data_IF_457442042802
#
_entry.id   IF_457442042802
#
_cell.length_a   1.000
_cell.length_b   1.000
_cell.length_c   1.000
_cell.angle_alpha   90.00
_cell.angle_beta   90.00
_cell.angle_gamma   90.00
#
_symmetry.space_group_name_H-M   'P 1'
#
loop_
_entity.id
_entity.type
_entity.pdbx_description
1 polymer ?
#
# COMPACT_ATOMS: atom_id res chain seq x y z
N UNK A 1 -124.05 -14.42 23.61
CA UNK A 1 -125.61 -13.18 23.50
C UNK A 1 -125.53 -12.59 24.53
N UNK A 2 -124.68 -11.09 23.60
CA UNK A 2 -124.65 -10.06 24.29
C UNK A 2 -123.73 -9.10 25.67
N UNK A 3 -123.48 -8.37 26.69
CA UNK A 3 -123.28 -6.87 25.46
C UNK A 3 -122.84 -5.80 26.73
N UNK A 4 -122.36 -4.79 26.55
CA UNK A 4 -122.11 -3.26 27.66
C UNK A 4 -120.27 -3.24 27.46
N UNK A 5 -120.27 -2.68 27.57
CA UNK A 5 -119.86 -1.29 27.53
C UNK A 5 -119.43 0.08 28.53
N UNK A 6 -118.45 0.60 28.18
CA UNK A 6 -117.55 1.72 28.59
C UNK A 6 -117.81 2.06 30.63
N UNK A 7 -117.09 3.54 30.98
CA UNK A 7 -115.79 4.06 30.30
C UNK A 7 -114.55 4.37 30.69
N UNK A 8 -114.04 5.88 31.06
CA UNK A 8 -112.62 5.81 30.64
C UNK A 8 -111.43 6.45 31.32
N UNK A 9 -110.18 6.90 31.01
CA UNK A 9 -109.63 8.03 31.12
C UNK A 9 -108.22 7.40 31.85
N UNK A 10 -107.54 7.75 31.33
CA UNK A 10 -105.93 8.51 31.84
C UNK A 10 -105.22 8.60 32.84
N UNK A 11 -103.98 7.56 32.14
CA UNK A 11 -102.39 7.60 32.78
C UNK A 11 -102.06 8.91 33.43
N UNK A 12 -101.01 8.44 34.63
CA UNK A 12 -99.82 8.82 34.30
C UNK A 12 -98.86 8.86 35.94
N UNK A 13 -98.01 7.36 35.57
CA UNK A 13 -97.09 7.47 36.90
C UNK A 13 -96.13 7.63 36.62
N UNK A 14 -95.29 8.37 37.25
CA UNK A 14 -93.47 8.49 37.43
C UNK A 14 -93.04 7.45 37.97
N UNK A 15 -91.88 6.76 37.53
CA UNK A 15 -90.96 6.21 38.51
C UNK A 15 -89.74 6.11 38.16
N UNK A 16 -88.87 6.97 38.96
CA UNK A 16 -87.44 6.90 38.76
C UNK A 16 -86.51 7.13 40.24
N UNK A 17 -85.88 6.83 40.45
CA UNK A 17 -84.93 6.76 41.61
C UNK A 17 -84.19 5.33 42.52
N UNK A 18 -83.37 5.14 41.71
CA UNK A 18 -82.36 4.04 42.66
C UNK A 18 -80.84 4.76 42.27
N UNK A 19 -80.22 5.32 43.62
CA UNK A 19 -79.03 5.42 43.77
C UNK A 19 -78.07 4.14 43.48
N UNK A 20 -76.67 4.55 43.67
CA UNK A 20 -75.88 3.08 43.88
C UNK A 20 -74.58 4.18 43.86
N UNK A 21 -73.85 4.17 44.95
CA UNK A 21 -72.54 4.86 45.39
C UNK A 21 -71.87 3.69 44.99
N UNK A 22 -70.68 4.21 44.38
CA UNK A 22 -69.42 3.30 44.15
C UNK A 22 -68.39 4.00 44.51
N UNK A 23 -67.41 4.06 45.32
CA UNK A 23 -66.27 4.44 45.75
C UNK A 23 -64.59 4.01 44.91
N UNK A 24 -64.24 5.53 44.17
CA UNK A 24 -62.78 5.11 43.94
C UNK A 24 -61.58 5.76 44.06
N UNK A 25 -60.95 4.99 45.31
CA UNK A 25 -59.96 5.50 45.86
C UNK A 25 -58.74 4.85 45.38
N UNK A 26 -57.85 5.18 44.29
CA UNK A 26 -56.36 4.28 44.27
C UNK A 26 -56.26 4.97 42.62
N UNK A 27 -54.93 5.90 42.48
CA UNK A 27 -54.48 6.11 41.41
C UNK A 27 -54.08 7.42 41.85
N UNK A 28 -52.84 7.93 42.97
CA UNK A 28 -52.43 8.78 43.14
C UNK A 28 -50.95 8.77 43.46
N UNK A 29 -50.15 8.27 42.09
CA UNK A 29 -49.30 9.55 41.49
C UNK A 29 -49.09 10.12 40.83
N UNK A 30 -49.44 11.53 41.21
CA UNK A 30 -49.48 12.33 40.22
C UNK A 30 -48.44 12.21 39.10
N UNK A 31 -48.72 12.30 37.81
CA UNK A 31 -48.12 12.17 36.19
C UNK A 31 -46.67 12.98 36.96
N UNK A 32 -45.63 12.34 36.79
CA UNK A 32 -44.54 13.37 37.13
C UNK A 32 -44.80 14.63 35.54
N UNK A 33 -44.88 15.71 36.35
CA UNK A 33 -44.58 16.88 35.11
C UNK A 33 -43.93 16.91 34.17
N UNK A 34 -44.26 16.35 32.75
CA UNK A 34 -43.31 16.10 32.18
C UNK A 34 -42.74 17.50 31.94
N UNK A 35 -41.44 17.40 32.28
CA UNK A 35 -39.99 19.12 31.84
C UNK A 35 -40.06 19.51 30.64
N UNK A 36 -40.02 20.68 30.31
CA UNK A 36 -39.84 21.85 29.16
C UNK A 36 -38.88 20.81 28.31
N UNK A 37 -39.39 20.66 27.41
CA UNK A 37 -38.23 20.24 25.92
C UNK A 37 -38.19 20.86 24.83
N UNK A 38 -37.21 21.60 24.73
CA UNK A 38 -36.75 21.78 22.87
C UNK A 38 -36.08 20.91 22.40
N UNK A 39 -36.74 21.02 20.75
CA UNK A 39 -35.86 20.10 19.60
C UNK A 39 -35.95 21.00 18.37
N UNK A 40 -35.19 21.01 17.50
CA UNK A 40 -35.17 21.40 16.45
C UNK A 40 -35.93 20.82 15.32
N UNK A 41 -36.71 21.71 14.29
CA UNK A 41 -37.17 21.02 13.35
C UNK A 41 -36.37 21.95 11.84
N UNK A 42 -36.15 21.29 10.97
CA UNK A 42 -35.42 20.05 11.19
C UNK A 42 -34.56 20.03 12.44
N UNK A 43 -34.41 18.79 12.46
CA UNK A 43 -33.54 17.86 13.91
C UNK A 43 -31.79 18.82 13.46
N UNK A 44 -31.42 18.25 12.14
CA UNK A 44 -30.44 18.90 11.54
C UNK A 44 -30.61 20.02 10.21
N UNK A 45 -29.79 20.90 10.38
CA UNK A 45 -29.63 22.40 9.95
C UNK A 45 -28.40 22.71 8.80
N UNK A 46 -28.73 23.14 8.03
CA UNK A 46 -27.32 23.63 6.88
C UNK A 46 -27.46 25.13 6.54
N UNK A 47 -26.50 25.68 7.15
CA UNK A 47 -26.32 27.41 6.57
C UNK A 47 -27.17 27.79 5.34
N UNK A 48 -27.92 29.06 6.18
CA UNK A 48 -28.62 29.56 5.15
C UNK A 48 -30.04 28.76 5.14
N UNK A 49 -30.25 27.85 6.11
CA UNK A 49 -31.80 27.06 6.29
C UNK A 49 -32.19 27.84 7.31
N UNK A 50 -34.10 27.44 7.61
CA UNK A 50 -34.79 28.21 8.98
C UNK A 50 -34.76 27.11 9.98
N UNK A 51 -34.51 27.28 10.76
CA UNK A 51 -34.94 26.64 12.06
C UNK A 51 -35.88 26.87 13.03
N UNK A 52 -37.11 26.19 13.60
CA UNK A 52 -37.80 26.55 14.47
C UNK A 52 -37.30 25.65 15.45
N UNK A 53 -36.64 26.31 16.57
CA UNK A 53 -36.88 25.78 17.97
C UNK A 53 -38.00 25.50 18.62
N UNK A 54 -38.58 24.25 18.51
CA UNK A 54 -40.07 23.92 19.08
C UNK A 54 -40.26 23.17 20.63
N UNK A 55 -40.88 24.21 20.84
CA UNK A 55 -41.19 23.45 22.58
C UNK A 55 -42.18 22.67 22.83
N UNK A 56 -41.83 22.29 23.59
CA UNK A 56 -43.17 20.96 24.01
C UNK A 56 -43.34 20.85 25.49
N UNK A 57 -44.39 20.35 26.35
CA UNK A 57 -44.96 20.22 27.81
C UNK A 57 -44.83 22.19 28.22
N UNK A 58 -44.84 22.90 27.46
CA UNK A 58 -45.46 24.60 27.98
C UNK A 58 -46.04 24.18 29.71
N UNK A 59 -45.79 25.08 30.43
CA UNK A 59 -47.04 24.94 31.78
C UNK A 59 -48.14 25.34 31.14
N UNK A 60 -49.15 25.03 32.20
CA UNK A 60 -50.51 26.10 31.71
C UNK A 60 -50.57 27.63 32.15
N UNK A 61 -50.59 27.73 33.27
CA UNK A 61 -50.10 28.87 34.36
C UNK A 61 -48.94 29.92 33.76
N UNK A 62 -48.52 30.14 32.27
CA UNK A 62 -47.64 31.19 31.89
C UNK A 62 -48.24 32.51 32.13
N UNK A 63 -47.06 33.52 32.33
CA UNK A 63 -47.26 34.75 31.64
C UNK A 63 -46.67 35.57 30.79
N UNK A 64 -45.74 34.65 31.01
CA UNK A 64 -44.84 34.80 29.37
C UNK A 64 -43.44 33.96 29.16
N UNK A 65 -42.60 34.28 28.64
CA UNK A 65 -41.14 33.59 28.34
C UNK A 65 -40.30 34.24 27.49
N UNK A 66 -39.07 34.14 27.98
CA UNK A 66 -37.62 34.37 27.40
C UNK A 66 -36.57 33.76 26.37
N UNK A 67 -36.11 33.82 25.45
CA UNK A 67 -35.29 33.44 24.54
C UNK A 67 -34.32 34.03 25.21
N UNK A 68 -32.64 33.46 25.25
CA UNK A 68 -31.29 34.22 25.41
C UNK A 68 -30.45 33.37 24.63
N UNK A 69 -29.39 34.00 24.14
CA UNK A 69 -28.66 33.04 23.19
C UNK A 69 -27.19 33.32 23.90
N UNK A 70 -27.23 31.44 24.33
CA UNK A 70 -26.45 30.87 25.26
C UNK A 70 -26.87 30.41 26.99
N UNK A 71 -26.01 29.86 27.73
CA UNK A 71 -26.31 29.71 28.90
C UNK A 71 -26.55 31.02 30.18
N UNK A 72 -26.29 31.67 29.91
CA UNK A 72 -26.21 33.25 30.89
C UNK A 72 -27.24 34.01 30.32
N UNK A 73 -28.15 34.02 31.35
CA UNK A 73 -29.29 34.69 31.49
C UNK A 73 -29.09 36.48 32.04
N UNK A 74 -28.74 36.78 31.15
CA UNK A 74 -28.06 38.45 31.05
C UNK A 74 -28.82 39.34 30.24
N UNK A 75 -28.75 40.76 30.26
CA UNK A 75 -29.33 41.54 29.40
C UNK A 75 -28.60 41.55 27.82
N UNK A 76 -27.43 41.45 28.06
CA UNK A 76 -26.42 41.23 26.22
C UNK A 76 -26.96 40.07 25.53
N UNK A 77 -27.63 38.90 26.30
CA UNK A 77 -27.54 37.54 25.61
C UNK A 77 -29.40 37.92 25.63
N UNK A 78 -29.82 38.60 25.96
CA UNK A 78 -31.44 38.97 25.87
C UNK A 78 -31.78 38.56 24.27
N UNK A 79 -32.34 37.73 23.45
CA UNK A 79 -33.06 37.86 22.25
C UNK A 79 -34.41 38.29 22.27
N UNK A 80 -34.97 37.98 22.44
CA UNK A 80 -36.71 38.48 22.64
C UNK A 80 -37.43 37.86 24.04
N UNK A 81 -38.80 38.64 24.03
CA UNK A 81 -39.67 37.61 25.03
C UNK A 81 -41.16 38.28 24.26
N UNK A 82 -42.06 37.18 24.80
CA UNK A 82 -43.26 37.24 24.86
C UNK A 82 -44.40 37.79 25.97
N UNK A 83 -44.81 38.18 26.09
CA UNK A 83 -46.15 38.64 27.29
C UNK A 83 -47.64 38.09 26.42
N UNK A 84 -47.51 37.03 27.67
CA UNK A 84 -49.07 36.36 26.68
C UNK A 84 -50.34 37.34 27.09
N UNK A 85 -50.29 38.10 28.08
CA UNK A 85 -51.28 39.36 28.39
C UNK A 85 -50.74 40.72 27.09
N UNK A 86 -52.09 40.93 26.17
CA UNK A 86 -51.94 41.49 25.17
C UNK A 86 -50.87 40.89 24.09
N UNK A 87 -50.63 40.01 24.36
CA UNK A 87 -49.72 39.21 23.23
C UNK A 87 -48.00 40.40 22.77
N UNK A 88 -47.60 41.35 23.49
CA UNK A 88 -46.69 41.94 23.20
C UNK A 88 -45.52 40.92 22.88
N UNK A 89 -44.46 41.54 22.07
CA UNK A 89 -43.34 41.08 21.91
C UNK A 89 -42.25 41.86 22.05
N UNK A 90 -41.42 41.96 22.88
CA UNK A 90 -40.50 42.49 22.76
C UNK A 90 -38.98 41.94 22.61
N UNK A 91 -38.06 42.97 21.57
CA UNK A 91 -37.19 42.85 21.51
C UNK A 91 -35.79 43.13 22.01
N UNK A 92 -35.05 42.21 22.35
CA UNK A 92 -33.24 42.09 23.11
C UNK A 92 -32.29 42.54 22.40
N UNK A 93 -31.31 42.96 23.10
CA UNK A 93 -29.68 43.61 22.35
C UNK A 93 -29.02 42.13 21.48
N UNK A 94 -29.52 40.85 21.83
CA UNK A 94 -29.31 39.86 21.28
C UNK A 94 -30.36 39.68 19.88
N UNK A 95 -31.37 40.68 19.78
CA UNK A 95 -32.29 39.93 18.55
C UNK A 95 -30.98 40.61 17.38
N UNK A 96 -31.14 39.46 16.23
CA UNK A 96 -30.27 39.81 14.98
C UNK A 96 -31.74 40.20 13.82
N UNK A 97 -32.84 40.55 13.95
CA UNK A 97 -33.81 40.49 13.27
C UNK A 97 -34.39 39.14 12.46
N UNK A 98 -34.24 38.21 12.88
CA UNK A 98 -34.41 36.97 11.71
C UNK A 98 -34.65 35.95 12.72
N UNK A 99 -35.56 36.73 13.82
CA UNK A 99 -35.99 35.58 15.28
C UNK A 99 -37.30 35.99 14.75
N UNK A 100 -38.32 35.11 15.40
CA UNK A 100 -39.54 34.93 14.85
C UNK A 100 -40.41 34.11 16.68
N UNK A 101 -40.20 35.00 17.20
CA UNK A 101 -41.00 34.24 18.71
C UNK A 101 -42.87 33.75 18.20
N UNK A 102 -43.24 32.63 18.92
CA UNK A 102 -44.39 32.32 18.46
C UNK A 102 -44.95 31.96 19.99
N UNK A 103 -46.69 32.15 20.16
CA UNK A 103 -47.65 31.93 21.25
C UNK A 103 -47.13 31.03 22.14
N UNK A 104 -46.50 29.98 21.58
CA UNK A 104 -45.59 28.18 22.05
C UNK A 104 -44.66 28.52 22.60
N UNK A 105 -43.96 29.37 23.04
CA UNK A 105 -42.59 29.52 23.43
C UNK A 105 -41.77 29.19 22.10
N UNK A 106 -42.11 28.90 20.89
CA UNK A 106 -41.07 28.06 20.35
C UNK A 106 -40.73 29.32 19.33
N UNK A 107 -39.12 29.22 18.78
CA UNK A 107 -38.22 30.58 18.07
C UNK A 107 -37.99 29.86 17.15
N UNK A 108 -38.07 30.75 15.67
CA UNK A 108 -37.88 30.39 14.39
C UNK A 108 -36.75 31.53 14.56
N UNK A 109 -35.25 30.83 13.61
CA UNK A 109 -34.69 31.58 13.20
C UNK A 109 -34.59 32.08 11.98
N UNK A 110 -34.23 32.36 11.02
CA UNK A 110 -34.65 32.56 9.92
C UNK A 110 -32.44 32.91 9.23
N UNK A 111 -32.72 31.92 7.69
CA UNK A 111 -31.66 32.04 7.30
C UNK A 111 -30.15 31.77 8.41
N UNK A 112 -30.14 30.86 8.86
CA UNK A 112 -29.14 30.21 9.80
C UNK A 112 -27.50 30.61 9.20
N UNK A 113 -26.70 31.23 10.02
CA UNK A 113 -25.56 31.02 10.26
C UNK A 113 -24.05 30.48 10.94
N UNK A 114 -22.88 29.78 10.82
CA UNK A 114 -22.25 29.69 11.96
C UNK A 114 -22.36 30.13 12.95
N UNK A 115 -22.62 31.09 13.43
CA UNK A 115 -22.79 32.28 14.57
C UNK A 115 -23.78 31.93 15.22
N UNK A 116 -24.75 31.67 14.59
CA UNK A 116 -26.24 30.81 15.41
C UNK A 116 -25.75 30.00 15.91
N UNK A 117 -24.89 28.44 15.32
CA UNK A 117 -24.75 27.44 15.97
C UNK A 117 -24.62 28.04 18.00
N UNK A 118 -24.70 27.12 18.66
CA UNK A 118 -24.19 27.34 20.05
C UNK A 118 -25.38 26.93 21.23
N UNK A 119 -25.73 27.21 21.94
CA UNK A 119 -26.42 27.05 23.32
C UNK A 119 -27.50 28.02 23.25
N UNK A 120 -28.95 27.50 23.66
CA UNK A 120 -30.13 28.65 23.60
C UNK A 120 -30.55 28.27 24.66
N UNK A 121 -30.99 29.65 25.63
CA UNK A 121 -31.79 29.10 27.16
C UNK A 121 -32.88 29.70 27.10
N UNK A 122 -34.33 28.70 27.17
CA UNK A 122 -36.04 29.82 27.50
C UNK A 122 -35.84 29.57 28.48
N UNK A 123 -36.37 30.67 28.90
CA UNK A 123 -36.35 30.74 30.56
C UNK A 123 -38.64 31.38 30.30
N UNK A 124 -39.59 30.67 31.18
CA UNK A 124 -40.71 30.49 31.20
C UNK A 124 -41.03 31.19 32.67
N UNK A 125 -41.65 32.01 32.36
CA UNK A 125 -42.44 32.60 33.51
C UNK A 125 -44.07 32.31 33.93
N UNK A 126 -44.23 31.80 35.22
CA UNK A 126 -45.32 31.72 35.59
C UNK A 126 -46.18 32.64 36.40
N UNK A 127 -47.46 32.44 36.33
CA UNK A 127 -48.07 33.51 37.26
C UNK A 127 -48.37 33.25 38.76
N UNK A 128 -48.34 34.05 39.66
CA UNK A 128 -48.56 33.78 40.83
C UNK A 128 -47.28 34.34 41.64
N UNK A 129 -45.93 33.99 41.26
CA UNK A 129 -44.31 34.15 41.78
C UNK A 129 -43.83 34.20 40.85
N UNK A 130 -43.02 35.29 40.72
CA UNK A 130 -42.12 35.96 39.92
C UNK A 130 -40.62 34.77 39.97
N UNK A 131 -40.32 34.33 41.39
CA UNK A 131 -39.13 33.39 41.15
C UNK A 131 -39.53 32.06 40.64
N UNK A 132 -40.63 31.65 40.20
CA UNK A 132 -41.41 30.17 39.82
C UNK A 132 -41.21 30.49 38.53
N UNK A 133 -39.70 30.26 37.88
CA UNK A 133 -39.62 30.15 36.46
C UNK A 133 -39.66 28.38 36.26
N UNK A 134 -39.60 28.13 34.95
CA UNK A 134 -39.29 26.62 34.18
C UNK A 134 -38.03 27.31 33.26
N UNK A 135 -37.07 26.57 33.39
CA UNK A 135 -35.71 26.96 32.12
C UNK A 135 -35.46 25.78 31.23
N UNK A 136 -35.58 25.62 29.68
CA UNK A 136 -35.24 24.97 28.81
C UNK A 136 -34.22 25.04 28.12
N UNK A 137 -33.24 24.39 27.93
CA UNK A 137 -31.96 24.46 27.56
C UNK A 137 -31.98 23.46 26.31
N UNK A 138 -31.11 24.79 24.86
CA UNK A 138 -30.92 23.76 23.90
C UNK A 138 -29.19 23.77 23.40
N UNK A 139 -29.35 22.85 22.57
CA UNK A 139 -27.89 23.26 21.69
C UNK A 139 -27.99 22.97 20.33
N UNK A 140 -27.91 24.24 19.69
CA UNK A 140 -27.93 24.41 17.77
C UNK A 140 -26.92 23.70 17.23
N UNK A 141 -26.86 22.94 16.68
CA UNK A 141 -25.27 22.58 15.88
C UNK A 141 -25.87 23.01 14.25
N UNK A 142 -24.85 23.52 13.84
CA UNK A 142 -25.30 23.84 12.27
C UNK A 142 -24.53 22.47 11.32
N UNK A 143 -24.38 22.43 10.51
CA UNK A 143 -23.65 21.36 9.25
C UNK A 143 -23.68 22.27 8.42
N UNK A 144 -21.92 22.12 7.58
CA UNK A 144 -21.55 22.74 6.25
C UNK A 144 -22.14 21.44 5.15
N UNK A 145 -22.59 22.16 3.86
CA UNK A 145 -23.30 21.05 3.03
C UNK A 145 -21.84 20.76 2.31
N UNK A 146 -21.56 19.19 2.87
CA UNK A 146 -20.58 18.58 1.33
C UNK A 146 -19.87 19.08 0.59
N UNK A 147 -18.57 19.43 0.23
CA UNK A 147 -18.11 19.90 -1.20
C UNK A 147 -18.36 18.18 -2.01
N UNK A 148 -18.05 18.35 -3.15
CA UNK A 148 -17.72 18.11 -4.86
C UNK A 148 -16.41 17.08 -4.49
N UNK A 149 -16.68 15.87 -3.76
CA UNK A 149 -15.49 15.30 -3.97
C UNK A 149 -14.64 14.85 -5.18
N UNK A 150 -12.83 14.68 -4.92
CA UNK A 150 -12.19 14.10 -5.85
C UNK A 150 -11.91 12.59 -5.51
N UNK A 151 -11.13 12.08 -6.41
CA UNK A 151 -10.31 11.04 -6.03
C UNK A 151 -9.08 11.40 -6.44
N UNK A 152 -8.32 11.27 -5.78
CA UNK A 152 -6.36 10.99 -5.89
C UNK A 152 -6.27 9.54 -5.90
N UNK A 153 -5.31 9.49 -6.65
CA UNK A 153 -4.50 8.37 -6.81
C UNK A 153 -2.93 7.92 -6.83
N UNK A 154 -2.16 6.72 -6.02
CA UNK A 154 -0.92 6.75 -5.83
C UNK A 154 -0.16 6.43 -6.88
N UNK A 155 -1.12 5.97 -7.81
CA UNK A 155 -0.50 5.05 -9.49
C UNK A 155 -1.67 4.99 -10.14
N UNK A 156 -1.64 5.87 -11.35
CA UNK A 156 -2.35 6.17 -12.05
C UNK A 156 -2.63 4.94 -13.40
N UNK A 157 -1.41 3.98 -13.68
CA UNK A 157 -1.00 2.82 -14.53
C UNK A 157 -0.47 1.88 -13.86
N UNK A 158 -1.19 1.14 -12.84
CA UNK A 158 -1.02 0.14 -12.26
C UNK A 158 -0.64 -1.17 -13.14
N UNK A 159 0.17 -2.13 -12.98
CA UNK A 159 0.86 -3.43 -13.86
C UNK A 159 -0.50 -4.26 -12.66
N UNK A 160 -1.06 -5.30 -14.05
CA UNK A 160 -2.01 -5.76 -13.41
C UNK A 160 -1.56 -7.17 -12.74
N UNK A 161 -1.96 -7.44 -11.32
CA UNK A 161 -1.91 -8.44 -10.43
C UNK A 161 -0.37 -8.56 -9.70
N UNK A 162 0.41 -7.18 -9.62
CA UNK A 162 1.53 -6.55 -9.77
C UNK A 162 1.90 -6.20 -8.07
N UNK A 163 1.00 -4.63 -8.16
CA UNK A 163 1.27 -3.73 -7.74
C UNK A 163 -0.19 -3.46 -6.83
N UNK A 164 0.29 -2.92 -5.74
CA UNK A 164 -1.08 -1.98 -4.58
C UNK A 164 -1.00 -0.77 -5.25
N UNK A 165 -2.12 -0.32 -5.13
CA UNK A 165 -2.47 1.27 -5.01
C UNK A 165 -3.57 1.54 -4.25
N UNK A 166 -3.21 3.15 -4.03
CA UNK A 166 -4.42 3.70 -2.79
C UNK A 166 -5.07 5.07 -3.20
N UNK A 167 -6.00 4.57 -3.36
CA UNK A 167 -7.17 5.62 -3.92
C UNK A 167 -7.41 6.59 -2.44
N UNK A 168 -7.59 8.00 -2.92
CA UNK A 168 -7.71 8.55 -1.49
C UNK A 168 -9.04 9.49 -1.84
N UNK A 169 -10.10 10.08 -1.12
CA UNK A 169 -10.95 10.94 -1.01
C UNK A 169 -10.76 11.95 -0.89
N UNK A 170 -10.98 12.92 -1.55
CA UNK A 170 -10.09 14.13 -1.26
C UNK A 170 -11.94 15.74 -1.24
N UNK A 171 -11.87 16.58 -0.68
CA UNK A 171 -11.09 16.71 0.47
C UNK A 171 -11.27 15.98 1.45
N UNK A 172 -10.21 15.98 2.97
CA UNK A 172 -11.15 15.76 4.03
C UNK A 172 -12.10 16.79 4.93
N UNK A 173 -13.00 16.21 5.14
CA UNK A 173 -14.56 16.86 5.18
C UNK A 173 -14.27 16.85 7.22
N UNK A 174 -14.38 17.52 7.90
CA UNK A 174 -14.38 17.15 9.48
C UNK A 174 -16.22 16.40 9.71
N UNK A 175 -16.58 15.81 10.63
CA UNK A 175 -17.70 15.43 10.64
C UNK A 175 -19.02 14.69 9.59
N UNK A 176 -17.90 13.90 8.74
CA UNK A 176 -18.09 13.66 7.36
C UNK A 176 -17.99 12.05 7.43
N UNK A 177 -18.92 11.16 7.20
CA UNK A 177 -17.92 9.66 6.85
C UNK A 177 -18.07 9.79 5.21
N UNK A 178 -17.04 8.77 5.33
CA UNK A 178 -16.70 8.14 3.83
C UNK A 178 -17.18 6.79 3.14
N UNK A 179 -17.77 6.64 2.37
CA UNK A 179 -18.46 5.49 1.54
C UNK A 179 -17.88 5.41 0.17
N UNK A 180 -17.16 4.42 -0.42
CA UNK A 180 -16.77 3.87 -1.40
C UNK A 180 -17.80 3.29 -2.12
N UNK A 181 -17.87 3.60 -3.63
CA UNK A 181 -19.22 2.88 -4.42
C UNK A 181 -18.08 2.60 -5.79
N UNK A 182 -18.55 1.22 -6.21
CA UNK A 182 -18.09 0.46 -7.56
C UNK A 182 -19.23 0.59 -8.34
N UNK A 183 -18.94 0.73 -9.70
CA UNK A 183 -20.14 0.57 -10.68
C UNK A 183 -21.49 1.13 -9.81
N UNK A 184 -21.57 1.86 -9.23
CA UNK A 184 -22.71 2.27 -8.71
C UNK A 184 -23.00 1.18 -7.38
N UNK A 185 -22.62 0.63 -7.42
CA UNK A 185 -23.09 -0.24 -6.03
C UNK A 185 -21.80 -0.38 -4.65
N UNK A 186 -22.61 -0.24 -3.63
CA UNK A 186 -21.33 -0.54 -2.68
C UNK A 186 -20.25 -1.41 -2.76
N UNK A 187 -19.19 -0.78 -2.40
CA UNK A 187 -17.70 -1.28 -2.79
C UNK A 187 -17.63 -2.72 -2.35
N UNK A 188 -17.69 -3.77 -2.84
CA UNK A 188 -17.24 -5.35 -2.53
C UNK A 188 -16.13 -5.50 -1.48
N UNK A 189 -16.38 -5.49 -0.36
CA UNK A 189 -14.68 -5.53 0.90
C UNK A 189 -14.31 -7.36 0.35
N UNK A 190 -12.86 -7.41 0.16
CA UNK A 190 -12.35 -8.43 -0.16
C UNK A 190 -10.65 -8.18 0.42
N UNK A 191 -9.92 -9.61 0.37
CA UNK A 191 -8.80 -8.93 0.52
C UNK A 191 -7.83 -8.17 -0.16
N UNK A 192 -8.54 -8.29 -1.51
CA UNK A 192 -7.78 -7.08 -2.25
C UNK A 192 -8.31 -5.40 -2.39
N UNK A 193 -9.48 -5.63 -1.74
CA UNK A 193 -9.99 -4.17 -1.04
C UNK A 193 -10.33 -3.85 -0.08
N UNK A 194 -9.57 -3.02 0.67
CA UNK A 194 -9.64 -2.82 2.13
C UNK A 194 -9.51 -1.14 1.92
N UNK A 195 -10.31 -0.43 3.21
CA UNK A 195 -10.43 0.29 3.38
C UNK A 195 -9.52 0.83 4.50
N UNK A 196 -9.00 2.08 4.75
CA UNK A 196 -8.24 2.84 6.06
C UNK A 196 -9.52 3.05 6.99
N UNK A 197 -9.11 2.73 8.40
CA UNK A 197 -9.46 2.92 9.52
C UNK A 197 -10.83 4.37 9.43
N UNK A 198 -10.73 5.14 8.79
CA UNK A 198 -11.35 6.45 8.68
C UNK A 198 -12.32 6.16 7.40
N UNK A 199 -11.90 5.09 6.51
CA UNK A 199 -12.64 4.33 5.25
C UNK A 199 -12.40 6.20 4.26
N UNK A 200 -11.76 6.65 4.18
CA UNK A 200 -11.43 7.55 3.68
C UNK A 200 -10.24 7.70 2.53
N UNK A 201 -9.61 5.70 2.58
CA UNK A 201 -8.68 5.91 1.63
C UNK A 201 -9.38 4.11 1.41
N UNK A 202 -9.30 3.77 0.03
CA UNK A 202 -9.45 2.45 -0.50
C UNK A 202 -8.13 1.79 -0.95
N UNK A 203 -7.73 0.57 -0.87
CA UNK A 203 -6.22 0.10 -0.71
C UNK A 203 -6.60 -0.77 -2.15
N UNK A 204 -6.10 -1.14 -2.94
CA UNK A 204 -6.16 -2.62 -3.91
C UNK A 204 -4.81 -2.90 -3.88
N UNK A 205 -4.70 -4.21 -3.30
CA UNK A 205 -3.84 -5.25 -3.33
C UNK A 205 -4.07 -6.07 -4.43
N UNK A 206 -3.08 -5.82 -5.75
CA UNK A 206 -3.30 -6.54 -6.74
C UNK A 206 -4.36 -5.96 -7.85
N UNK A 207 -4.12 -5.22 -8.25
CA UNK A 207 -5.14 -4.27 -9.51
C UNK A 207 -5.64 -5.65 -10.48
N UNK A 208 -6.43 -5.79 -10.98
CA UNK A 208 -7.28 -6.76 -12.06
C UNK A 208 -7.99 -6.03 -12.86
N UNK A 209 -8.46 -6.59 -14.37
CA UNK A 209 -9.28 -6.40 -14.89
C UNK A 209 -10.63 -6.15 -13.87
N UNK A 210 -10.85 -6.22 -13.37
CA UNK A 210 -11.95 -7.01 -12.78
C UNK A 210 -12.01 -5.45 -11.24
N UNK A 211 -10.88 -5.33 -10.72
CA UNK A 211 -10.90 -3.80 -9.86
C UNK A 211 -10.50 -2.65 -10.42
N UNK A 212 -10.34 -2.74 -11.61
CA UNK A 212 -10.11 -1.46 -12.50
C UNK A 212 -11.08 -0.17 -12.32
N UNK A 213 -12.18 -0.67 -11.27
CA UNK A 213 -13.31 0.55 -11.74
C UNK A 213 -13.92 0.68 -12.35
N UNK A 214 -15.16 1.55 -13.05
CA UNK A 214 -15.29 2.80 -12.01
C UNK A 214 -15.09 2.61 -10.78
N UNK A 215 -14.58 3.75 -9.53
CA UNK A 215 -15.03 4.09 -8.34
C UNK A 215 -15.27 5.33 -8.28
N UNK A 216 -16.57 5.66 -7.25
CA UNK A 216 -16.81 6.76 -6.94
C UNK A 216 -16.82 6.44 -5.22
N UNK A 217 -16.33 8.10 -4.60
CA UNK A 217 -16.24 8.02 -3.29
C UNK A 217 -17.51 9.10 -3.22
N UNK A 218 -18.01 8.84 -1.78
CA UNK A 218 -19.05 9.62 -1.40
C UNK A 218 -18.81 10.35 0.04
N UNK A 219 -18.88 11.76 0.07
CA UNK A 219 -18.63 12.48 1.15
C UNK A 219 -20.12 12.67 1.79
N UNK A 220 -20.69 12.30 3.31
CA UNK A 220 -22.05 12.05 3.57
C UNK A 220 -22.10 12.34 4.76
N UNK A 221 -22.53 14.04 5.33
CA UNK A 221 -22.70 13.96 6.72
C UNK A 221 -24.33 14.16 6.93
N UNK A 222 -24.28 15.06 8.30
CA UNK A 222 -26.14 14.35 8.80
C UNK A 222 -27.13 15.47 7.70
N UNK A 223 -26.60 15.92 6.95
CA UNK A 223 -27.51 17.06 6.15
C UNK A 223 -27.65 16.84 4.44
N UNK A 224 -25.99 16.55 4.04
CA UNK A 224 -25.95 16.43 2.89
C UNK A 224 -24.57 15.17 2.45
N UNK A 225 -25.09 14.69 1.33
CA UNK A 225 -23.98 13.67 0.54
C UNK A 225 -23.94 14.31 -0.92
N UNK A 226 -22.56 14.22 -0.79
CA UNK A 226 -22.32 14.12 -2.17
C UNK A 226 -21.39 12.99 -2.96
N UNK A 227 -21.09 12.90 -4.21
CA UNK A 227 -20.48 12.09 -4.63
C UNK A 227 -19.14 12.62 -5.94
N UNK A 228 -18.18 11.61 -6.10
CA UNK A 228 -16.96 12.40 -6.77
C UNK A 228 -17.27 11.77 -8.63
N UNK A 229 -16.73 12.16 -9.19
CA UNK A 229 -16.63 11.66 -10.91
C UNK A 229 -16.57 10.53 -10.95
N UNK A 230 -16.69 9.44 -11.37
CA UNK A 230 -16.19 8.21 -11.60
C UNK A 230 -14.81 8.34 -11.75
N UNK A 231 -13.77 7.49 -11.15
CA UNK A 231 -12.25 7.03 -11.34
C UNK A 231 -12.27 5.66 -12.04
N UNK A 232 -11.21 5.67 -13.56
CA UNK A 232 -11.04 4.62 -13.78
C UNK A 232 -9.59 4.35 -13.47
N UNK A 233 -8.19 3.14 -13.42
CA UNK A 233 -7.33 2.82 -13.35
C UNK A 233 -7.16 2.41 -14.87
N UNK A 234 -6.51 2.80 -14.83
CA UNK A 234 -5.49 2.60 -16.73
C UNK A 234 -4.90 1.69 -16.27
N UNK A 235 -5.06 0.16 -16.21
CA UNK A 235 -4.59 -1.16 -16.14
C UNK A 235 -3.39 -0.97 -17.63
N UNK A 236 -2.26 -1.62 -16.84
CA UNK A 236 -1.28 -2.04 -18.05
C UNK A 236 -1.07 -3.55 -17.97
N UNK A 237 -0.84 -3.61 -19.72
CA UNK A 237 -0.57 -5.55 -19.25
C UNK A 237 0.16 -5.90 -18.57
N UNK A 238 0.48 -7.02 -18.11
CA UNK A 238 1.54 -7.96 -17.13
C UNK A 238 2.45 -7.83 -18.49
N UNK A 239 3.54 -7.74 -18.09
CA UNK A 239 5.19 -8.17 -19.04
C UNK A 239 5.35 -9.64 -18.91
N UNK A 240 5.03 -10.23 -20.08
CA UNK A 240 5.85 -12.00 -19.85
C UNK A 240 7.18 -12.25 -19.25
N UNK A 241 7.30 -12.68 -18.80
CA UNK A 241 8.98 -13.26 -18.66
C UNK A 241 10.22 -13.65 -19.31
N UNK A 242 10.62 -12.82 -19.72
CA UNK A 242 11.28 -13.33 -20.54
C UNK A 242 12.66 -14.39 -20.31
N UNK A 243 13.12 -15.17 -21.33
CA UNK A 243 14.02 -15.57 -21.27
C UNK A 243 14.89 -15.76 -22.37
N UNK A 244 16.20 -16.60 -22.34
CA UNK A 244 17.25 -16.36 -23.56
C UNK A 244 17.07 -17.89 -23.70
N UNK A 245 17.59 -17.49 -25.25
CA UNK A 245 18.15 -18.84 -26.19
C UNK A 245 19.59 -18.92 -26.61
N UNK A 246 20.71 -19.68 -26.40
CA UNK A 246 21.77 -19.41 -26.55
C UNK A 246 22.57 -20.81 -27.67
N UNK A 247 23.23 -20.40 -28.43
CA UNK A 247 23.85 -21.44 -29.50
C UNK A 247 24.88 -23.11 -28.56
N UNK A 248 25.64 -21.90 -27.80
CA UNK A 248 26.33 -22.85 -27.07
C UNK A 248 26.56 -22.32 -25.83
N UNK A 249 26.81 -23.26 -24.40
CA UNK A 249 27.19 -22.90 -23.01
C UNK A 249 28.54 -22.70 -22.72
N UNK A 250 29.04 -23.22 -23.17
CA UNK A 250 30.81 -23.78 -23.36
C UNK A 250 31.51 -23.44 -24.33
N UNK A 251 31.52 -22.41 -24.73
CA UNK A 251 32.64 -21.96 -25.93
C UNK A 251 33.97 -22.09 -25.73
N UNK A 252 35.22 -21.80 -26.90
CA UNK A 252 36.38 -21.93 -26.84
C UNK A 252 36.69 -20.60 -26.67
N UNK A 253 37.34 -20.24 -26.03
CA UNK A 253 37.93 -18.54 -25.99
C UNK A 253 38.80 -18.14 -27.39
N UNK A 254 38.43 -17.23 -27.83
CA UNK A 254 38.55 -16.48 -29.11
C UNK A 254 38.66 -17.50 -30.53
N UNK A 255 37.76 -18.32 -30.56
CA UNK A 255 37.30 -19.25 -31.32
C UNK A 255 35.89 -19.37 -32.07
N UNK A 256 34.97 -19.80 -30.51
CA UNK A 256 33.48 -20.17 -31.13
C UNK A 256 33.04 -18.46 -30.96
N UNK A 257 31.60 -18.07 -31.91
CA UNK A 257 31.05 -17.07 -32.18
C UNK A 257 29.76 -17.32 -31.39
N UNK A 258 29.45 -16.90 -30.60
CA UNK A 258 27.64 -16.84 -29.92
C UNK A 258 26.67 -16.10 -30.31
N UNK A 259 25.95 -16.47 -29.89
CA UNK A 259 24.70 -16.20 -30.62
C UNK A 259 23.17 -16.07 -29.32
N UNK A 260 22.99 -15.14 -28.44
CA UNK A 260 22.40 -14.59 -27.65
C UNK A 260 20.58 -14.56 -28.12
N UNK A 261 19.89 -14.66 -27.66
CA UNK A 261 18.21 -14.25 -28.11
C UNK A 261 17.59 -14.42 -26.81
N UNK A 262 17.19 -12.95 -26.76
CA UNK A 262 15.87 -12.88 -25.82
C UNK A 262 14.74 -13.16 -26.90
N UNK A 263 13.37 -13.83 -25.68
CA UNK A 263 12.32 -14.05 -25.73
C UNK A 263 11.29 -13.58 -24.92
N UNK A 264 10.09 -13.35 -25.46
CA UNK A 264 9.10 -13.16 -26.71
C UNK A 264 10.06 -11.90 -27.76
N UNK A 265 9.92 -12.00 -29.20
CA UNK A 265 10.04 -10.90 -29.97
C UNK A 265 8.56 -10.36 -29.46
N UNK A 266 8.49 -8.79 -29.43
CA UNK A 266 8.40 -7.91 -29.76
C UNK A 266 8.28 -6.98 -29.98
N UNK A 267 7.67 -5.76 -30.88
CA UNK A 267 8.08 -4.36 -31.29
C UNK A 267 7.75 -3.20 -30.26
N UNK A 268 6.96 -3.89 -28.82
CA UNK A 268 6.48 -2.69 -28.23
C UNK A 268 7.58 -2.80 -26.95
N UNK A 269 8.70 -3.36 -27.40
CA UNK A 269 9.62 -3.82 -26.01
C UNK A 269 11.04 -3.51 -26.85
N UNK A 270 11.74 -2.88 -25.54
CA UNK A 270 13.24 -2.46 -25.95
C UNK A 270 13.64 -3.23 -25.42
N UNK A 271 15.17 -4.48 -25.54
CA UNK A 271 15.76 -5.22 -24.94
C UNK A 271 17.16 -4.97 -24.58
N UNK A 272 17.33 -5.24 -23.60
CA UNK A 272 18.70 -4.38 -22.83
C UNK A 272 19.63 -6.21 -22.43
N UNK A 273 21.48 -6.00 -22.14
CA UNK A 273 21.43 -7.26 -21.95
C UNK A 273 22.18 -7.13 -20.43
N UNK A 274 22.68 -8.38 -19.76
CA UNK A 274 23.04 -7.88 -18.63
C UNK A 274 24.24 -9.15 -18.47
N UNK A 275 25.27 -8.78 -17.99
CA UNK A 275 26.68 -9.99 -17.70
C UNK A 275 26.65 -9.13 -15.77
N UNK A 276 27.03 -10.63 -15.16
CA UNK A 276 27.01 -10.22 -13.94
C UNK A 276 26.49 -9.33 -13.23
N UNK A 277 25.16 -8.90 -13.40
CA UNK A 277 24.39 -7.94 -13.02
C UNK A 277 24.71 -6.16 -13.45
N UNK A 278 25.88 -6.08 -14.30
CA UNK A 278 26.38 -4.93 -15.65
C UNK A 278 25.87 -4.85 -16.40
N UNK A 279 25.24 -3.99 -17.13
CA UNK A 279 24.62 -3.65 -18.47
C UNK A 279 25.29 -3.49 -19.28
N UNK A 280 25.29 -4.17 -20.96
CA UNK A 280 26.29 -4.42 -22.00
C UNK A 280 25.75 -3.06 -22.27
N UNK A 281 27.24 -2.40 -23.14
CA UNK A 281 26.33 -1.54 -24.19
C UNK A 281 26.36 -2.50 -25.28
N UNK A 282 25.09 -1.94 -25.87
CA UNK A 282 24.62 -2.79 -27.31
C UNK A 282 25.26 -1.40 -28.67
N UNK A 283 25.61 -1.54 -29.13
CA UNK A 283 25.84 -0.38 -30.13
C UNK A 283 24.89 0.94 -30.67
N UNK A 284 25.23 1.82 -30.28
CA UNK A 284 23.89 2.90 -30.50
C UNK A 284 23.43 2.58 -32.55
N UNK A 285 24.13 2.01 -33.11
CA UNK A 285 24.37 2.54 -34.65
C UNK A 285 23.07 1.10 -35.29
N UNK A 286 22.28 0.77 -34.04
CA UNK A 286 21.10 -0.56 -34.67
C UNK A 286 20.05 0.43 -35.11
N UNK A 287 19.52 0.34 -36.08
CA UNK A 287 17.90 0.82 -36.75
C UNK A 287 16.92 1.03 -35.95
N UNK A 288 16.88 -0.58 -35.65
CA UNK A 288 15.41 -0.81 -34.98
C UNK A 288 16.03 -1.30 -33.65
N UNK A 289 14.96 -0.74 -32.56
CA UNK A 289 15.31 -1.63 -31.03
C UNK A 289 15.01 -2.59 -30.78
N UNK A 290 14.54 -3.29 -31.55
CA UNK A 290 14.59 -4.63 -31.76
C UNK A 290 15.37 -5.65 -31.72
N UNK A 291 16.46 -5.23 -32.57
CA UNK A 291 17.50 -5.83 -33.28
C UNK A 291 18.94 -6.13 -31.96
N UNK A 292 18.12 -5.63 -31.14
CA UNK A 292 19.50 -5.29 -29.59
C UNK A 292 18.72 -6.70 -29.08
N UNK A 293 17.65 -7.56 -29.58
CA UNK A 293 16.76 -8.83 -28.89
C UNK A 293 18.18 -9.80 -29.29
N UNK A 294 18.94 -9.54 -30.45
CA UNK A 294 20.01 -10.65 -30.25
C UNK A 294 21.98 -10.02 -29.87
N UNK A 295 22.28 -10.66 -29.07
CA UNK A 295 23.37 -10.67 -28.66
C UNK A 295 24.41 -11.43 -29.52
N UNK A 296 25.40 -10.55 -30.35
CA UNK A 296 26.48 -11.31 -30.86
C UNK A 296 27.65 -10.94 -30.11
N UNK A 297 28.34 -12.65 -29.85
CA UNK A 297 29.77 -12.02 -29.48
C UNK A 297 30.21 -12.83 -30.34
N UNK A 298 31.12 -11.77 -31.08
CA UNK A 298 32.05 -12.79 -32.25
C UNK A 298 33.59 -13.56 -31.74
N UNK A 299 33.87 -12.99 -30.40
CA UNK A 299 34.78 -13.65 -30.02
C UNK A 299 34.72 -13.22 -28.23
N UNK A 300 34.88 -14.99 -27.40
CA UNK A 300 34.49 -14.84 -26.06
C UNK A 300 36.03 -14.86 -25.76
N UNK A 301 36.32 -14.13 -24.16
CA UNK A 301 36.96 -13.78 -23.55
C UNK A 301 36.40 -14.52 -22.18
N UNK A 302 37.53 -15.38 -21.23
CA UNK A 302 37.37 -15.62 -20.08
C UNK A 302 36.21 -14.87 -19.15
N UNK A 303 37.03 -13.42 -19.16
CA UNK A 303 36.28 -12.27 -18.62
C UNK A 303 34.82 -11.95 -18.24
N UNK A 304 34.35 -12.84 -19.86
CA UNK A 304 32.94 -12.79 -20.01
C UNK A 304 32.33 -13.88 -19.71
N UNK A 305 32.76 -14.86 -18.75
CA UNK A 305 32.29 -16.02 -17.94
C UNK A 305 31.06 -15.39 -16.82
N UNK A 306 29.60 -15.82 -16.81
CA UNK A 306 28.98 -15.40 -15.85
C UNK A 306 27.17 -15.62 -16.32
N UNK A 307 26.68 -14.95 -15.00
CA UNK A 307 25.30 -14.92 -15.41
C UNK A 307 24.79 -14.00 -16.80
N UNK A 308 24.22 -14.57 -18.09
CA UNK A 308 23.65 -13.62 -18.68
C UNK A 308 22.44 -13.25 -18.40
N UNK A 309 21.40 -12.26 -18.28
CA UNK A 309 20.35 -11.83 -18.03
C UNK A 309 19.90 -11.13 -19.08
N UNK A 310 18.79 -10.51 -19.95
CA UNK A 310 17.86 -9.83 -20.51
C UNK A 310 16.88 -9.46 -19.88
N UNK A 311 16.50 -8.05 -20.45
CA UNK A 311 15.29 -7.49 -19.75
C UNK A 311 14.53 -6.72 -21.10
N UNK A 312 13.63 -6.82 -21.11
CA UNK A 312 12.16 -6.41 -21.47
C UNK A 312 11.87 -5.28 -20.82
N UNK A 313 11.87 -4.18 -21.38
CA UNK A 313 11.39 -2.82 -21.40
C UNK A 313 10.24 -2.12 -21.97
N UNK A 314 8.61 -1.84 -21.63
CA UNK A 314 8.18 -0.89 -22.12
C UNK A 314 8.20 0.26 -21.48
N UNK A 315 7.44 1.93 -22.23
CA UNK A 315 7.41 3.06 -21.59
C UNK A 315 7.35 3.12 -19.92
N UNK A 316 6.97 2.01 -19.30
CA UNK A 316 6.29 2.07 -17.95
C UNK A 316 7.47 1.29 -17.13
N UNK A 317 8.34 0.29 -17.75
CA UNK A 317 9.36 -0.24 -16.81
C UNK A 317 9.91 -1.53 -17.82
N UNK A 318 10.74 -2.16 -16.79
CA UNK A 318 11.48 -3.26 -16.95
C UNK A 318 11.21 -4.80 -16.23
N UNK A 319 11.60 -6.23 -16.81
CA UNK A 319 11.44 -7.20 -16.21
C UNK A 319 12.60 -8.34 -16.88
N UNK A 320 13.46 -8.57 -16.06
CA UNK A 320 14.81 -9.42 -16.40
C UNK A 320 14.43 -11.09 -16.46
N UNK A 321 14.90 -11.81 -17.06
CA UNK A 321 14.74 -13.10 -17.34
C UNK A 321 15.53 -13.64 -16.20
N UNK A 322 15.52 -15.01 -16.44
CA UNK A 322 16.42 -15.96 -15.12
C UNK A 322 17.69 -16.27 -15.57
N UNK A 323 18.87 -15.73 -14.99
CA UNK A 323 20.14 -15.83 -15.31
C UNK A 323 20.01 -17.17 -16.23
N UNK A 324 21.31 -16.92 -17.49
CA UNK A 324 21.48 -18.14 -17.92
C UNK A 324 23.38 -18.17 -18.02
N UNK A 325 23.80 -18.91 -17.17
CA UNK A 325 25.58 -18.68 -17.03
C UNK A 325 26.74 -19.01 -18.30
N UNK A 326 27.22 -18.34 -18.83
CA UNK A 326 27.81 -18.70 -19.85
C UNK A 326 29.16 -19.32 -19.16
N UNK A 327 29.56 -20.44 -19.46
CA UNK A 327 31.52 -20.62 -19.03
C UNK A 327 32.47 -21.09 -20.23
N UNK A 328 33.13 -20.12 -20.24
CA UNK A 328 33.95 -20.30 -21.34
C UNK A 328 35.66 -20.98 -21.19
N UNK A 329 35.77 -21.70 -22.28
CA UNK A 329 36.64 -22.86 -22.10
C UNK A 329 38.12 -22.17 -22.43
N UNK A 330 38.82 -22.20 -21.89
CA UNK A 330 40.58 -22.10 -22.23
C UNK A 330 41.30 -22.73 -22.16
N UNK A 331 42.72 -22.81 -22.68
CA UNK A 331 43.62 -23.62 -22.58
C UNK A 331 44.44 -23.82 -21.45
N UNK A 332 45.37 -24.35 -21.37
CA UNK A 332 45.95 -23.74 -20.01
C UNK A 332 46.98 -22.92 -20.55
N UNK A 333 47.21 -21.78 -19.66
CA UNK A 333 48.21 -20.70 -19.40
C UNK A 333 49.27 -20.97 -19.26
N UNK A 334 50.61 -20.30 -19.54
CA UNK A 334 52.02 -21.04 -19.31
C UNK A 334 52.36 -22.02 -18.01
N UNK A 335 52.73 -22.64 -17.62
CA UNK A 335 52.50 -23.39 -16.57
C UNK A 335 53.50 -22.24 -15.99
N UNK A 336 53.68 -22.36 -14.26
CA UNK A 336 54.56 -22.06 -13.25
C UNK A 336 55.08 -23.37 -11.97
N UNK A 337 56.45 -23.67 -12.41
CA UNK A 337 57.09 -24.52 -11.93
C UNK A 337 57.88 -23.49 -10.11
N UNK A 338 56.80 -24.31 -9.40
CA UNK A 338 57.32 -23.93 -7.64
C UNK A 338 58.53 -25.22 -6.63
N UNK A 339 59.34 -24.93 -5.97
CA UNK A 339 59.82 -23.58 -6.39
C UNK A 339 60.82 -23.42 -7.09
N UNK A 340 60.75 -21.80 -7.58
CA UNK A 340 62.08 -21.67 -8.78
C UNK A 340 63.77 -22.06 -8.56
N UNK A 341 63.46 -22.84 -7.39
CA UNK A 341 65.42 -23.24 -6.94
C UNK A 341 65.93 -24.36 -7.66
N UNK A 342 66.89 -24.12 -8.20
CA UNK A 342 67.43 -24.80 -9.65
C UNK A 342 68.77 -25.47 -8.96
N UNK A 343 69.34 -25.60 -7.38
CA UNK A 343 70.72 -26.15 -7.45
C UNK A 343 69.97 -26.64 -5.90
N UNK A 344 70.76 -27.86 -5.17
CA UNK A 344 70.18 -28.86 -4.53
C UNK A 344 71.68 -29.14 -3.99
N UNK A 345 71.73 -29.87 -2.99
CA UNK A 345 73.05 -30.76 -2.22
C UNK A 345 72.31 -32.15 -2.65
N UNK A 346 73.15 -33.40 -2.58
CA UNK A 346 73.09 -34.88 -2.80
C UNK A 346 72.37 -34.98 -1.39
N UNK A 347 71.57 -35.53 -1.24
CA UNK A 347 70.83 -36.18 -0.05
C UNK A 347 69.24 -35.13 0.43
N UNK A 348 69.58 -34.24 -0.40
CA UNK A 348 67.80 -33.05 0.04
C UNK A 348 66.73 -33.92 -0.86
N UNK A 349 65.76 -33.28 -0.33
CA UNK A 349 64.43 -33.61 -1.00
C UNK A 349 64.00 -32.69 -1.83
N UNK A 350 64.02 -32.86 -3.31
CA UNK A 350 63.58 -32.05 -4.33
C UNK A 350 61.59 -32.16 -4.49
N UNK A 351 61.12 -30.96 -4.18
CA UNK A 351 59.26 -31.01 -4.30
C UNK A 351 59.38 -29.98 -5.44
N UNK A 352 58.82 -30.57 -6.77
CA UNK A 352 58.14 -29.39 -7.62
C UNK A 352 57.14 -29.63 -7.70
N UNK A 353 56.11 -28.37 -7.73
CA UNK A 353 54.67 -28.50 -8.21
C UNK A 353 54.84 -27.53 -9.59
N UNK A 354 53.51 -27.93 -10.16
CA UNK A 354 53.31 -27.16 -11.32
C UNK A 354 51.96 -26.63 -11.60
N UNK A 355 51.93 -25.29 -11.56
CA UNK A 355 50.30 -25.04 -11.80
C UNK A 355 50.16 -24.44 -12.99
N UNK A 356 48.57 -24.47 -13.71
CA UNK A 356 48.67 -23.32 -15.05
C UNK A 356 46.84 -22.94 -14.67
N UNK A 357 46.37 -22.01 -15.20
CA UNK A 357 45.20 -21.62 -15.26
C UNK A 357 44.33 -21.74 -16.46
N UNK A 358 43.37 -23.35 -16.39
CA UNK A 358 42.92 -23.75 -17.56
C UNK A 358 41.61 -24.07 -16.61
N UNK A 359 40.30 -24.16 -18.14
CA UNK A 359 39.14 -24.32 -17.52
C UNK A 359 38.45 -25.13 -19.07
N UNK A 360 38.70 -26.33 -18.74
CA UNK A 360 38.45 -27.30 -17.37
C UNK A 360 39.63 -27.14 -17.19
N UNK A 361 40.05 -28.14 -15.76
CA UNK A 361 41.51 -28.29 -15.75
C UNK A 361 42.38 -28.98 -16.49
N UNK A 362 43.68 -28.59 -16.71
CA UNK A 362 44.46 -29.45 -17.48
C UNK A 362 44.82 -30.52 -16.39
N UNK A 363 45.31 -32.01 -17.65
CA UNK A 363 46.25 -32.80 -17.63
C UNK A 363 47.43 -31.96 -17.51
N UNK A 364 48.43 -32.67 -16.48
CA UNK A 364 50.26 -32.68 -16.19
C UNK A 364 50.84 -33.42 -16.59
N UNK A 365 51.79 -33.47 -16.70
CA UNK A 365 53.13 -34.75 -17.03
C UNK A 365 54.53 -34.12 -16.81
N UNK A 366 55.07 -34.54 -15.93
CA UNK A 366 56.65 -34.36 -15.84
C UNK A 366 57.95 -34.91 -16.70
N UNK A 367 58.63 -34.54 -17.44
CA UNK A 367 60.20 -35.08 -17.91
C UNK A 367 60.98 -34.45 -17.55
N UNK A 368 61.83 -35.95 -17.12
CA UNK A 368 63.41 -35.05 -16.83
C UNK A 368 64.43 -35.74 -18.25
N UNK A 369 65.02 -34.83 -18.71
CA UNK A 369 65.91 -34.95 -19.83
C UNK A 369 64.73 -35.48 -21.12
N UNK A 370 63.66 -35.12 -20.98
CA UNK A 370 63.02 -35.65 -22.24
C UNK A 370 62.35 -36.84 -21.98
N UNK A 371 62.58 -37.62 -20.97
CA UNK A 371 62.30 -39.29 -20.62
C UNK A 371 60.99 -38.90 -19.73
N UNK A 372 59.83 -39.29 -19.28
CA UNK A 372 58.65 -39.14 -18.86
C UNK A 372 59.23 -39.73 -17.91
N UNK A 373 58.90 -39.23 -16.56
CA UNK A 373 58.41 -39.42 -15.20
C UNK A 373 57.31 -40.57 -14.59
N UNK A 374 56.18 -39.11 -14.65
CA UNK A 374 55.11 -39.18 -14.02
C UNK A 374 53.98 -38.43 -14.56
N UNK A 375 53.00 -38.87 -14.46
CA UNK A 375 51.35 -37.82 -14.80
C UNK A 375 50.99 -37.23 -13.63
N UNK A 376 50.54 -36.08 -13.31
CA UNK A 376 50.42 -35.00 -12.13
C UNK A 376 51.09 -33.87 -11.78
N UNK A 377 50.37 -33.13 -11.27
CA UNK A 377 51.09 -31.47 -10.76
C UNK A 377 52.39 -31.55 -10.11
N UNK A 378 52.47 -32.79 -9.39
CA UNK A 378 53.49 -32.55 -8.31
C UNK A 378 54.74 -33.94 -8.45
N UNK A 379 56.19 -33.54 -8.86
CA UNK A 379 57.16 -34.62 -8.71
C UNK A 379 58.14 -34.10 -7.24
N UNK A 380 58.27 -35.63 -7.03
CA UNK A 380 58.55 -35.65 -5.57
C UNK A 380 59.93 -36.73 -5.35
N UNK A 381 61.27 -36.60 -5.19
CA UNK A 381 62.17 -37.34 -4.83
C UNK A 381 62.67 -37.16 -3.98
N UNK A 382 62.60 -38.17 -2.81
CA UNK A 382 62.97 -37.82 -1.55
C UNK A 382 64.27 -37.91 -0.95
N UNK A 383 65.55 -38.31 -2.04
CA UNK A 383 66.89 -37.98 -2.11
C UNK A 383 67.25 -37.98 -3.08
N UNK A 384 67.69 -36.43 -3.47
CA UNK A 384 68.23 -36.35 -4.68
C UNK A 384 69.79 -36.67 -4.88
N UNK A 385 70.30 -37.22 -6.21
CA UNK A 385 71.67 -37.45 -6.20
C UNK A 385 72.32 -36.52 -7.59
N UNK A 386 73.48 -36.29 -7.54
CA UNK A 386 73.99 -36.10 -9.16
C UNK A 386 73.52 -36.26 -10.01
N UNK A 387 72.76 -37.95 -10.32
CA UNK A 387 72.21 -38.29 -11.93
C UNK A 387 70.79 -37.80 -11.76
N UNK A 388 70.47 -37.21 -10.63
CA UNK A 388 69.19 -36.40 -10.76
C UNK A 388 69.62 -34.95 -11.49
N UNK A 389 70.54 -34.78 -11.77
CA UNK A 389 70.86 -33.13 -12.65
C UNK A 389 70.21 -33.61 -13.66
N UNK A 390 69.44 -32.24 -14.33
CA UNK A 390 68.65 -31.90 -16.16
C UNK A 390 67.97 -31.17 -15.96
N UNK A 391 67.07 -31.29 -17.25
CA UNK A 391 66.30 -30.62 -17.53
C UNK A 391 64.98 -31.03 -17.41
N UNK A 392 64.00 -30.58 -16.13
CA UNK A 392 62.63 -31.08 -15.70
C UNK A 392 62.01 -30.66 -16.56
N UNK A 393 60.66 -31.12 -17.24
CA UNK A 393 59.79 -30.19 -17.89
C UNK A 393 58.38 -30.67 -17.62
N UNK A 394 57.78 -29.72 -17.17
CA UNK A 394 55.88 -29.99 -16.76
C UNK A 394 55.32 -29.64 -18.09
N UNK A 395 54.54 -30.67 -18.95
CA UNK A 395 53.43 -30.26 -19.96
C UNK A 395 52.11 -30.64 -19.49
N UNK A 396 52.08 -29.32 -19.69
CA UNK A 396 50.55 -29.23 -19.33
C UNK A 396 49.39 -28.96 -20.65
N UNK A 397 48.40 -29.94 -20.72
CA UNK A 397 47.76 -30.38 -21.90
C UNK A 397 45.82 -30.20 -21.02
N UNK A 398 45.47 -29.68 -21.69
CA UNK A 398 44.09 -29.43 -22.07
C UNK A 398 43.02 -30.19 -22.90
N UNK A 399 42.24 -31.05 -22.82
CA UNK A 399 41.44 -32.13 -23.80
C UNK A 399 40.28 -31.55 -24.57
N UNK A 400 39.69 -30.43 -23.66
CA UNK A 400 38.14 -29.89 -24.29
C UNK A 400 38.65 -28.44 -25.10
N UNK A 401 40.47 -27.97 -25.21
CA UNK A 401 40.31 -26.87 -25.63
C UNK A 401 41.22 -27.04 -27.15
N UNK A 402 41.67 -28.89 -26.69
CA UNK A 402 42.83 -29.01 -27.64
C UNK A 402 44.55 -28.20 -27.60
N UNK A 403 44.76 -27.47 -26.24
CA UNK A 403 45.68 -26.42 -26.09
C UNK A 403 46.55 -27.33 -25.13
N UNK A 404 47.81 -27.43 -25.47
CA UNK A 404 49.30 -27.72 -24.48
C UNK A 404 49.63 -26.68 -24.08
N UNK A 405 50.50 -26.49 -23.45
CA UNK A 405 51.79 -26.00 -23.04
C UNK A 405 52.98 -26.68 -21.82
N UNK A 406 54.42 -25.97 -22.07
CA UNK A 406 55.12 -26.76 -21.58
C UNK A 406 55.98 -25.44 -20.65
N UNK A 407 56.65 -25.65 -19.55
CA UNK A 407 57.41 -24.74 -18.68
C UNK A 407 58.51 -25.95 -18.34
N UNK A 408 60.08 -25.29 -18.56
CA UNK A 408 61.11 -26.37 -18.02
C UNK A 408 62.07 -25.38 -17.21
N UNK A 409 62.72 -26.29 -16.41
CA UNK A 409 63.90 -25.43 -15.66
C UNK A 409 65.01 -26.96 -15.35
N UNK A 410 66.18 -26.04 -15.19
CA UNK A 410 67.70 -26.92 -15.48
C UNK A 410 67.98 -27.49 -13.41
N UNK A 411 67.60 -28.68 -12.97
CA UNK A 411 67.97 -28.65 -11.67
C UNK A 411 69.96 -28.88 -11.96
N UNK A 412 70.36 -28.37 -11.19
CA UNK A 412 71.64 -28.74 -10.56
C UNK A 412 71.99 -29.41 -9.20
N UNK A 413 72.72 -30.79 -9.18
CA UNK A 413 72.70 -31.36 -8.31
C UNK A 413 74.25 -31.29 -7.38
N UNK A 414 74.76 -30.80 -6.23
CA UNK A 414 76.02 -31.04 -5.89
C UNK A 414 76.57 -32.01 -5.22
N UNK A 415 77.35 -32.69 -5.67
CA UNK A 415 77.64 -33.86 -4.82
C UNK A 415 78.34 -33.59 -3.27
N UNK A 416 77.72 -34.59 -2.22
CA UNK A 416 78.45 -34.86 -0.34
C UNK A 416 80.08 -34.21 -1.07
N UNK A 417 80.59 -33.30 -0.80
CA UNK A 417 81.94 -32.95 0.04
C UNK A 417 82.38 -34.18 0.31
N UNK A 418 82.70 -35.30 -0.03
CA UNK A 418 83.96 -36.37 0.68
C UNK A 418 84.43 -35.19 2.00
N UNK A 419 84.54 -35.23 3.23
CA UNK A 419 85.82 -34.04 3.81
C UNK A 419 86.94 -35.11 2.46
N UNK A 420 88.19 -34.50 2.28
CA UNK A 420 89.34 -34.59 2.20
C UNK A 420 89.79 -35.43 3.40
N UNK A 421 89.65 -36.37 4.08
CA UNK A 421 90.65 -36.76 4.76
C UNK A 421 90.79 -38.30 4.76
N UNK A 422 91.87 -38.63 4.91
CA UNK A 422 92.82 -40.01 4.68
C UNK A 422 92.92 -40.62 3.03
N UNK A 423 93.96 -39.15 2.52
CA UNK A 423 95.52 -39.57 1.43
C UNK A 423 96.36 -39.21 2.47
N UNK A 424 96.49 -39.76 3.44
CA UNK A 424 97.89 -40.03 4.22
C UNK A 424 98.31 -41.46 4.28
N UNK A 425 99.34 -41.82 3.78
CA UNK A 425 99.63 -43.51 3.71
C UNK A 425 100.93 -43.60 2.64
N UNK A 426 102.50 -43.18 2.84
CA UNK A 426 103.46 -42.99 2.83
C UNK A 426 103.84 -44.40 2.84
#
# INVERSE_FOLDING_TARGET
MGLLSAPPCTQRITWKGLLLTASLLNFWNPPTTAQVTIEAQPTKVSEGKDVLLLVHNLPQNLTGYIWYKGQIRDLYHYITSYVVDGQIIIYGPAYSGRETIYSNASLLIQNVTQEDAGSYTLHIIMGGDENRGVTGHFTFTLYLETPKPSISSSKLNPREAMEAVSLTCDPETPDASYLWWMNGQSLPMSHRLQLSETNRTLFLLGVTKYTAGPYECEIRNPVSASRSDPFTLNLLPKLPKPYITINNLKPRENKDVLNFTCEPKSENYTYIWWLNGQSLPVSPRVKRPIENRILILPSVTRNETGPYQCEIRDQYGGIRSYPVTLNVLYGPDLPRIYPSFTYYRSGEVLYLSCSADSNPPAQYSWTINGKFQLSGQKLFIPQITTKHSGLYACSVRNSATGKESSKSMTVKVSGKRIPVSLAIGI
#
